data_IF_202163885000
#
_entry.id   IF_202163885000
#
_cell.length_a   1.000
_cell.length_b   1.000
_cell.length_c   1.000
_cell.angle_alpha   90.00
_cell.angle_beta   90.00
_cell.angle_gamma   90.00
#
_symmetry.space_group_name_H-M   'P 1'
#
loop_
_entity.id
_entity.type
_entity.pdbx_description
1 polymer ?
#
# COMPACT_ATOMS: atom_id res chain seq x y z
N UNK A 1 3.24 -6.92 -7.62
CA UNK A 1 3.09 -6.72 -8.88
C UNK A 1 4.19 -5.49 -10.08
N UNK A 2 3.89 -6.04 -11.17
CA UNK A 2 4.67 -4.84 -11.64
C UNK A 2 3.76 -3.28 -11.94
N UNK A 3 4.37 -2.08 -12.25
CA UNK A 3 4.12 -0.96 -12.23
C UNK A 3 2.60 -1.08 -13.30
N UNK A 4 2.51 -1.71 -14.54
CA UNK A 4 1.30 -1.67 -15.53
C UNK A 4 0.03 -2.61 -14.77
N UNK A 5 0.47 -3.47 -13.73
CA UNK A 5 -0.60 -4.05 -13.13
C UNK A 5 -1.27 -2.99 -11.96
N UNK A 6 0.13 -2.61 -11.40
CA UNK A 6 -0.68 -1.78 -10.36
C UNK A 6 -1.82 -0.47 -10.85
N UNK A 7 -1.15 0.00 -12.45
CA UNK A 7 -2.17 1.02 -13.30
C UNK A 7 -3.58 0.21 -13.32
N UNK A 8 -3.13 -0.73 -14.24
CA UNK A 8 -4.38 -0.89 -14.34
C UNK A 8 -5.37 -1.76 -12.96
N UNK A 9 -4.87 -2.31 -12.50
CA UNK A 9 -5.52 -2.55 -10.82
C UNK A 9 -6.40 -1.45 -10.42
N UNK A 10 -5.56 -0.39 -9.92
CA UNK A 10 -5.77 0.90 -9.61
C UNK A 10 -6.85 1.64 -10.50
N UNK A 11 -6.71 2.04 -11.63
CA UNK A 11 -7.73 2.16 -12.96
C UNK A 11 -8.91 1.82 -12.51
N UNK A 12 -8.97 0.27 -12.86
CA UNK A 12 -10.13 -0.48 -13.10
C UNK A 12 -11.18 0.18 -11.25
N UNK A 13 -10.50 0.23 -10.45
CA UNK A 13 -10.42 0.43 -9.08
C UNK A 13 -11.45 1.51 -9.03
N UNK A 14 -10.67 3.01 -9.04
CA UNK A 14 -11.24 4.01 -9.62
C UNK A 14 -12.36 4.04 -10.64
N UNK A 15 -12.46 3.67 -11.61
CA UNK A 15 -13.36 3.36 -12.33
C UNK A 15 -14.79 2.51 -11.87
N UNK A 16 -14.47 1.50 -11.20
CA UNK A 16 -15.56 0.35 -10.60
C UNK A 16 -16.94 0.90 -10.99
N UNK A 17 -17.69 0.14 -12.22
CA UNK A 17 -19.20 0.55 -12.19
C UNK A 17 -20.40 0.63 -10.79
N UNK A 18 -19.95 -0.41 -9.63
CA UNK A 18 -20.57 -0.45 -8.57
C UNK A 18 -20.04 0.29 -7.49
N UNK A 19 -19.33 1.53 -7.89
CA UNK A 19 -18.45 2.28 -7.17
C UNK A 19 -17.28 1.47 -6.17
N UNK A 20 -16.37 2.31 -5.79
CA UNK A 20 -15.26 1.83 -5.01
C UNK A 20 -15.26 2.04 -3.62
N UNK A 21 -15.16 1.17 -2.27
CA UNK A 21 -14.91 1.66 -1.06
C UNK A 21 -13.97 1.55 -0.01
N UNK A 22 -13.13 2.77 -0.45
CA UNK A 22 -11.98 2.83 0.47
C UNK A 22 -11.77 4.04 1.26
N UNK A 23 -11.00 3.65 2.07
CA UNK A 23 -10.90 5.36 3.15
C UNK A 23 -9.59 6.03 2.70
N UNK A 24 -8.89 5.37 1.77
CA UNK A 24 -7.35 5.93 1.34
C UNK A 24 -6.91 6.72 2.60
N UNK A 25 -6.85 5.34 3.53
CA UNK A 25 -5.95 6.04 4.76
C UNK A 25 -6.61 7.84 5.12
N UNK A 26 -7.37 7.85 4.91
CA UNK A 26 -8.37 9.02 5.71
C UNK A 26 -7.93 8.96 7.70
N UNK A 27 -7.54 7.56 7.92
CA UNK A 27 -7.50 7.11 9.54
C UNK A 27 -5.81 6.43 9.44
N UNK A 28 -5.52 6.88 10.44
CA UNK A 28 -3.89 5.96 11.01
C UNK A 28 -3.76 5.08 10.48
N UNK A 29 -4.62 4.26 11.15
CA UNK A 29 -4.98 2.54 10.73
C UNK A 29 -6.09 2.26 11.02
N UNK A 30 -6.48 1.75 9.76
CA UNK A 30 -7.90 0.78 9.36
C UNK A 30 -7.85 -0.46 10.09
N UNK A 31 -8.82 -0.57 10.67
CA UNK A 31 -9.39 -1.97 11.21
C UNK A 31 -9.39 -3.14 10.33
N UNK A 32 -10.06 -2.87 8.92
CA UNK A 32 -9.76 -3.53 7.84
C UNK A 32 -8.93 -4.26 7.07
N UNK A 33 -7.94 -3.51 7.61
CA UNK A 33 -6.16 -3.60 7.30
C UNK A 33 -5.79 -4.25 8.70
N UNK A 34 -6.63 -5.44 9.31
CA UNK A 34 -5.98 -5.53 10.51
C UNK A 34 -4.47 -6.67 10.81
N UNK A 35 -4.71 -7.12 9.39
CA UNK A 35 -3.37 -8.65 9.51
C UNK A 35 -2.24 -7.88 9.60
N UNK A 36 -2.21 -6.83 8.39
CA UNK A 36 -0.81 -6.28 7.70
C UNK A 36 -0.89 -4.55 8.14
N UNK A 37 -1.66 -4.28 8.70
CA UNK A 37 -1.95 -2.35 8.23
C UNK A 37 -1.76 -1.60 7.66
N UNK A 38 -0.61 -2.41 7.00
CA UNK A 38 -0.10 -1.81 5.39
C UNK A 38 0.19 -3.10 4.40
N UNK A 39 0.40 -2.75 3.65
CA UNK A 39 1.11 -3.22 2.10
C UNK A 39 2.01 -2.79 1.78
N UNK A 40 3.30 -3.80 0.98
CA UNK A 40 3.86 -2.90 0.42
C UNK A 40 3.93 -2.88 -1.01
N UNK A 41 2.42 -3.45 -1.50
CA UNK A 41 2.47 -3.56 -3.42
C UNK A 41 2.32 -2.77 -3.67
N UNK A 42 2.13 -1.48 -3.85
CA UNK A 42 2.46 0.00 -4.23
C UNK A 42 3.19 0.67 -3.07
N UNK A 43 4.05 2.20 -4.03
CA UNK A 43 4.78 2.61 -3.55
C UNK A 43 3.99 3.69 -2.39
N UNK A 44 4.95 4.71 -1.42
CA UNK A 44 4.12 5.38 -0.73
C UNK A 44 3.26 6.81 -1.67
N UNK A 45 2.02 7.01 -1.36
CA UNK A 45 1.21 7.93 -1.69
C UNK A 45 0.51 7.49 -2.92
N UNK A 46 0.59 6.40 -2.91
CA UNK A 46 0.07 5.63 -4.94
C UNK A 46 -1.22 6.13 -4.69
N UNK A 47 -1.13 6.74 -5.96
CA UNK A 47 -2.54 7.65 -6.48
C UNK A 47 -3.95 6.90 -6.71
N UNK A 48 -3.53 5.55 -6.79
CA UNK A 48 -4.95 4.84 -6.88
C UNK A 48 -5.26 4.53 -5.52
N UNK A 49 -7.03 4.16 -5.32
CA UNK A 49 -7.92 4.21 -4.04
C UNK A 49 -6.88 2.56 -3.55
N UNK A 50 -6.92 2.63 -2.14
CA UNK A 50 -6.60 1.31 -1.94
C UNK A 50 -7.53 0.22 -2.05
N UNK A 51 -6.92 -0.96 -2.77
CA UNK A 51 -7.79 -1.93 -3.42
C UNK A 51 -7.87 -3.33 -2.22
N UNK A 52 -8.84 -3.90 -2.84
CA UNK A 52 -9.28 -5.19 -1.50
C UNK A 52 -10.14 -5.81 -1.49
N UNK A 53 -10.41 -6.63 -0.48
CA UNK A 53 -11.87 -7.59 -0.72
C UNK A 53 -13.15 -6.26 0.16
N UNK A 54 -13.86 -6.45 -0.69
CA UNK A 54 -15.23 -5.65 -0.22
C UNK A 54 -16.45 -6.34 0.14
N UNK A 55 -16.26 -6.30 1.57
CA UNK A 55 -17.15 -7.21 2.85
C UNK A 55 -18.45 -5.73 3.56
N UNK A 56 -17.84 -4.85 3.44
CA UNK A 56 -18.31 -3.93 4.50
C UNK A 56 -18.86 -2.47 3.84
N UNK A 57 -19.94 -1.51 4.77
CA UNK A 57 -19.56 -0.45 4.11
C UNK A 57 -18.71 0.60 4.80
N UNK A 58 -17.59 1.05 3.87
CA UNK A 58 -16.10 1.89 4.25
C UNK A 58 -14.41 1.27 4.22
N UNK A 59 -14.86 0.35 3.01
CA UNK A 59 -13.53 -0.22 2.79
C UNK A 59 -12.47 -1.01 2.21
N UNK A 60 -12.00 -1.61 1.21
CA UNK A 60 -10.79 -2.33 0.97
C UNK A 60 -10.01 -2.57 2.44
N UNK A 61 -11.00 -4.10 2.18
CA UNK A 61 -9.92 -5.42 4.04
C UNK A 61 -9.11 -5.94 3.44
N UNK A 62 -8.06 -6.35 3.67
CA UNK A 62 -6.59 -7.17 3.51
C UNK A 62 -7.15 -8.81 4.31
N UNK A 63 -8.29 -9.36 4.04
CA UNK A 63 -9.24 -10.38 4.65
C UNK A 63 -8.29 -11.40 3.38
N UNK A 64 -7.56 -11.16 2.50
CA UNK A 64 -6.72 -11.98 1.42
C UNK A 64 -5.89 -10.86 0.66
N UNK A 65 -5.79 -10.85 -0.56
CA UNK A 65 -5.08 -9.92 -1.76
C UNK A 65 -5.66 -8.44 -0.92
N UNK A 66 -4.79 -7.67 -1.09
CA UNK A 66 -4.99 -6.37 -1.04
C UNK A 66 -3.90 -5.25 -1.09
N UNK A 67 -4.00 -4.11 -1.72
CA UNK A 67 -3.04 -3.37 -1.84
C UNK A 67 -3.29 -1.75 -1.28
N UNK A 68 -2.82 -1.52 -0.38
CA UNK A 68 -2.89 -1.11 1.01
C UNK A 68 -1.57 -0.40 1.00
N UNK A 69 -1.30 0.73 0.27
CA UNK A 69 -0.29 1.05 0.94
C UNK A 69 -0.19 2.13 1.58
N UNK A 70 1.10 2.69 1.93
CA UNK A 70 1.28 3.82 3.03
C UNK A 70 1.20 5.22 2.50
N UNK A 71 0.06 5.44 3.59
CA UNK A 71 -0.39 7.36 2.64
C UNK A 71 -0.07 7.96 3.33
N UNK A 72 0.78 9.25 3.53
CA UNK A 72 0.72 10.19 4.65
C UNK A 72 0.10 11.50 3.75
N UNK A 73 -0.20 11.81 2.42
CA UNK A 73 -0.58 12.49 1.50
C UNK A 73 0.19 14.17 1.54
N UNK A 74 1.78 13.98 2.35
CA UNK A 74 2.16 14.86 2.43
C UNK A 74 3.23 14.81 1.08
N UNK A 75 3.59 15.75 0.50
CA UNK A 75 4.49 15.60 -0.76
C UNK A 75 5.86 14.93 0.05
N UNK A 76 6.49 13.79 -1.06
CA UNK A 76 7.91 13.57 -0.84
C UNK A 76 7.98 12.05 -0.46
N UNK A 77 7.33 11.63 0.25
CA UNK A 77 6.77 10.24 1.10
C UNK A 77 6.66 10.23 2.34
N UNK A 78 6.86 9.41 2.86
CA UNK A 78 6.29 8.99 4.41
C UNK A 78 7.87 8.12 5.20
N UNK A 79 6.96 8.42 6.67
CA UNK A 79 8.46 7.60 7.35
C UNK A 79 7.76 6.17 7.84
N UNK A 80 8.60 5.49 7.77
CA UNK A 80 8.33 3.85 7.84
C UNK A 80 9.02 3.29 8.77
N UNK A 81 8.54 3.04 9.83
CA UNK A 81 9.57 1.82 10.95
C UNK A 81 9.22 0.44 10.61
N UNK A 82 10.72 0.10 10.82
CA UNK A 82 10.55 -1.73 10.59
C UNK A 82 10.92 -1.88 11.34
N UNK A 83 11.31 -3.55 11.17
CA UNK A 83 11.11 -4.45 12.71
C UNK A 83 11.93 -4.31 13.87
N UNK A 84 13.37 -3.51 13.59
CA UNK A 84 14.13 -3.50 14.90
C UNK A 84 13.82 -2.33 15.06
N UNK A 85 12.71 -1.17 15.05
CA UNK A 85 12.54 0.06 15.47
C UNK A 85 13.10 1.40 15.20
N UNK A 86 13.49 0.90 14.30
CA UNK A 86 14.38 1.88 13.45
C UNK A 86 13.60 2.90 12.65
N UNK A 87 13.64 4.00 12.34
CA UNK A 87 12.50 4.89 11.49
C UNK A 87 13.15 5.36 10.44
N UNK A 88 12.87 5.00 9.03
CA UNK A 88 13.59 5.67 7.56
C UNK A 88 12.36 6.39 6.66
N UNK A 89 13.13 7.27 6.39
CA UNK A 89 12.39 8.35 5.33
C UNK A 89 12.17 7.00 3.88
N UNK A 90 10.93 7.07 3.32
CA UNK A 90 11.01 6.43 2.09
C UNK A 90 10.28 7.15 1.21
N UNK A 91 11.17 7.71 -0.05
CA UNK A 91 10.47 8.60 -0.52
C UNK A 91 9.31 7.74 -1.81
N UNK A 92 8.56 8.32 -2.37
CA UNK A 92 6.92 8.05 -3.49
C UNK A 92 7.45 7.62 -4.35
N UNK A 93 8.87 8.43 -5.29
CA UNK A 93 9.66 7.61 -5.81
C UNK A 93 10.69 6.47 -5.94
N UNK A 94 10.24 5.81 -4.75
CA UNK A 94 10.96 4.62 -4.05
C UNK A 94 11.16 3.47 -5.63
N UNK A 95 12.17 3.00 -6.18
CA UNK A 95 11.73 1.90 -7.14
C UNK A 95 10.89 1.05 -6.57
N UNK A 96 10.02 0.29 -7.50
CA UNK A 96 8.88 -0.71 -6.95
C UNK A 96 9.51 -1.92 -6.47
N UNK A 97 10.78 -2.46 -7.08
CA UNK A 97 10.59 -3.91 -6.49
C UNK A 97 11.83 -3.62 -5.44
N UNK A 98 12.14 -2.73 -4.76
CA UNK A 98 12.71 -2.25 -3.76
C UNK A 98 11.75 -2.17 -2.63
N UNK A 99 10.87 -1.66 -2.92
CA UNK A 99 9.59 -1.21 -1.98
C UNK A 99 9.06 -2.19 -1.62
N UNK A 100 8.81 -3.22 -2.94
CA UNK A 100 7.85 -4.22 -2.75
C UNK A 100 8.82 -6.06 -1.89
N UNK A 101 10.07 -5.61 -2.15
CA UNK A 101 11.25 -6.65 -1.00
C UNK A 101 10.98 -6.02 0.32
N UNK A 102 11.13 -4.87 0.11
CA UNK A 102 11.07 -4.64 2.32
C UNK A 102 9.96 -5.18 2.73
N UNK A 103 8.63 -5.07 2.21
CA UNK A 103 7.67 -5.88 3.02
C UNK A 103 7.83 -7.33 2.44
N UNK A 104 8.37 -7.58 1.87
CA UNK A 104 8.29 -9.71 1.44
C UNK A 104 9.44 -10.33 2.11
N UNK A 105 9.10 -10.37 3.67
CA UNK A 105 9.85 -11.44 4.17
C UNK A 105 10.61 -13.02 3.61
N UNK A 106 9.69 -12.74 2.80
CA UNK A 106 10.04 -14.70 2.34
C UNK A 106 10.88 -14.59 0.92
N UNK A 107 10.97 -13.05 0.22
CA UNK A 107 11.85 -13.20 -0.56
C UNK A 107 13.50 -13.83 -0.76
N UNK A 108 13.73 -13.65 0.46
CA UNK A 108 15.01 -13.92 0.66
C UNK A 108 16.59 -13.06 0.60
N UNK A 109 15.96 -12.03 0.12
CA UNK A 109 17.08 -11.01 -0.75
C UNK A 109 17.11 -9.93 -0.27
N UNK A 110 18.13 -9.11 0.36
CA UNK A 110 18.61 -8.16 0.92
C UNK A 110 18.36 -7.01 0.18
N UNK A 111 17.68 -6.07 0.95
CA UNK A 111 17.08 -4.84 0.76
C UNK A 111 18.08 -3.72 1.09
N UNK A 112 18.71 -3.09 0.37
CA UNK A 112 19.42 -1.74 0.45
C UNK A 112 18.88 -0.43 1.02
N UNK A 113 18.09 0.25 1.79
CA UNK A 113 17.40 1.38 1.80
C UNK A 113 17.91 2.62 1.27
N UNK A 114 17.24 3.44 0.78
CA UNK A 114 17.91 4.77 0.53
C UNK A 114 18.60 5.70 1.54
#
# INVERSE_FOLDING_TARGET
>A
PTQAELDTIGSTAKNSPVGFKSNNATMWAWYAAGHSTLTTAAPPNWQYPSAGGDCCPGGAHDWGLGIIPPRSLHPGGVNIALGDASVRFIPETVELLTFQRLGNRQDGNPVTLP
#
